data_IF_650761943104
#
_entry.id   IF_650761943104
#
_cell.length_a   1.000
_cell.length_b   1.000
_cell.length_c   1.000
_cell.angle_alpha   90.00
_cell.angle_beta   90.00
_cell.angle_gamma   90.00
#
_symmetry.space_group_name_H-M   'P 1'
#
loop_
_entity.id
_entity.type
_entity.pdbx_description
1 polymer ?
#
# COMPACT_ATOMS: atom_id res chain seq x y z
N UNK A 1 -9.11 -0.27 7.40
CA UNK A 1 -8.46 -1.55 6.97
C UNK A 1 -8.09 -1.64 5.43
N UNK A 2 -7.37 -1.92 5.26
CA UNK A 2 -6.87 -2.08 3.53
C UNK A 2 -8.24 -3.16 2.43
N UNK A 3 -8.90 -2.53 1.66
CA UNK A 3 -9.50 -3.74 1.30
C UNK A 3 -9.15 -3.84 -0.24
N UNK A 4 -8.91 -5.06 -0.53
CA UNK A 4 -7.80 -5.41 -1.66
C UNK A 4 -8.50 -6.53 -2.54
N UNK A 5 -8.41 -6.72 -3.71
CA UNK A 5 -9.19 -8.10 -4.45
C UNK A 5 -7.93 -8.73 -4.70
N UNK A 6 -8.32 -9.64 -4.67
CA UNK A 6 -7.06 -10.99 -5.98
C UNK A 6 -7.76 -11.02 -7.15
N UNK A 7 -6.58 -10.89 -8.40
CA UNK A 7 -6.68 -10.72 -9.38
C UNK A 7 -8.05 -9.63 -10.12
N UNK A 8 -8.76 -8.18 -9.02
CA UNK A 8 -9.24 -7.75 -9.13
C UNK A 8 -9.44 -6.66 -8.75
N UNK A 9 -9.46 -5.23 -9.43
CA UNK A 9 -9.21 -3.94 -8.18
C UNK A 9 -10.75 -3.63 -7.40
N UNK A 10 -10.37 -3.51 -6.40
CA UNK A 10 -11.55 -2.95 -5.47
C UNK A 10 -11.20 -1.09 -5.15
N UNK A 11 -12.26 -0.69 -5.45
CA UNK A 11 -12.52 0.70 -4.86
C UNK A 11 -12.64 0.56 -3.35
N UNK A 12 -11.75 1.61 -2.79
CA UNK A 12 -11.91 1.66 -1.21
C UNK A 12 -10.92 2.72 -0.57
N UNK A 13 -11.26 2.93 1.01
CA UNK A 13 -10.48 4.11 1.23
C UNK A 13 -8.92 3.55 2.39
N UNK A 14 -7.73 4.48 1.53
CA UNK A 14 -6.34 3.76 2.20
C UNK A 14 -6.54 4.03 3.91
N UNK A 15 -6.19 3.36 4.53
CA UNK A 15 -6.06 3.21 5.87
C UNK A 15 -5.10 3.92 6.29
N UNK A 16 -4.80 5.29 6.14
CA UNK A 16 -3.98 6.55 7.23
C UNK A 16 -4.71 8.04 7.29
N UNK A 17 -4.45 8.61 7.92
CA UNK A 17 -4.82 9.75 8.44
C UNK A 17 -4.20 11.49 8.64
N UNK A 18 -3.15 10.95 8.70
CA UNK A 18 -2.48 11.66 8.89
C UNK A 18 -1.68 12.58 7.74
N UNK A 19 -2.35 12.38 6.48
CA UNK A 19 -2.04 13.11 5.54
C UNK A 19 -2.85 14.45 5.26
N UNK A 20 -2.20 15.54 4.13
CA UNK A 20 -3.02 16.62 4.31
C UNK A 20 -4.14 16.59 3.49
N UNK A 21 -4.94 17.59 3.72
CA UNK A 21 -6.59 17.79 3.04
C UNK A 21 -6.21 18.85 2.13
N UNK A 22 -6.90 19.39 1.36
CA UNK A 22 -7.60 20.50 0.27
C UNK A 22 -5.99 21.58 0.65
N UNK A 23 -6.01 21.94 1.91
CA UNK A 23 -5.16 23.18 2.54
C UNK A 23 -3.87 22.02 2.59
N UNK A 24 -2.63 22.18 2.30
CA UNK A 24 -1.22 21.84 2.25
C UNK A 24 -0.84 22.59 3.71
N UNK A 25 -0.32 21.79 4.55
CA UNK A 25 -0.04 21.45 6.09
C UNK A 25 -0.99 21.49 6.99
N UNK A 26 -2.01 21.20 6.59
CA UNK A 26 -3.56 20.89 7.44
C UNK A 26 -3.88 19.10 7.16
N UNK A 27 -3.62 18.55 8.19
CA UNK A 27 -4.36 17.42 8.99
C UNK A 27 -5.75 17.05 9.10
N UNK A 28 -6.57 16.66 8.22
CA UNK A 28 -7.98 16.78 8.62
C UNK A 28 -8.29 15.44 9.18
N UNK A 29 -7.61 14.61 8.67
CA UNK A 29 -7.98 12.78 9.92
C UNK A 29 -8.87 12.41 9.18
N UNK A 30 -8.39 12.57 7.74
CA UNK A 30 -9.52 11.35 6.59
C UNK A 30 -8.77 10.77 5.84
N UNK A 31 -9.27 9.41 5.39
CA UNK A 31 -8.97 8.31 4.78
C UNK A 31 -8.58 8.82 3.46
N UNK A 32 -7.94 8.68 2.18
CA UNK A 32 -8.30 8.96 0.68
C UNK A 32 -8.63 7.42 0.40
N UNK A 33 -9.23 8.30 -0.83
CA UNK A 33 -9.95 7.25 -1.86
C UNK A 33 -8.53 6.83 -2.53
N UNK A 34 -8.92 5.25 -2.61
CA UNK A 34 -8.10 4.13 -3.08
C UNK A 34 -8.49 3.08 -4.54
N UNK A 35 -7.61 2.74 -5.18
CA UNK A 35 -8.12 1.66 -5.77
C UNK A 35 -6.79 0.50 -5.51
N UNK A 36 -6.98 -0.84 -4.94
CA UNK A 36 -6.36 -1.55 -4.58
C UNK A 36 -6.20 -3.14 -5.05
N UNK A 37 -5.50 -3.95 -5.46
CA UNK A 37 -5.52 -5.03 -5.84
C UNK A 37 -4.16 -5.92 -5.75
N UNK A 38 -4.21 -7.06 -5.74
CA UNK A 38 -2.90 -7.81 -5.65
C UNK A 38 -3.06 -8.97 -6.12
N UNK A 39 -2.23 -9.67 -6.91
CA UNK A 39 -1.87 -11.12 -7.75
C UNK A 39 -0.56 -11.66 -6.92
N UNK A 40 -1.16 -13.14 -6.94
CA UNK A 40 0.40 -14.46 -7.47
C UNK A 40 0.95 -14.64 -8.69
N UNK A 41 2.03 -13.41 -8.62
CA UNK A 41 2.93 -13.55 -9.36
C UNK A 41 3.64 -14.77 -9.77
N UNK A 42 3.71 -15.78 -8.87
CA UNK A 42 4.31 -17.19 -9.28
C UNK A 42 3.82 -17.69 -7.70
N UNK A 43 4.62 -18.49 -7.49
CA UNK A 43 3.82 -19.67 -6.34
C UNK A 43 4.02 -19.04 -4.83
N UNK A 44 5.32 -17.95 -4.54
CA UNK A 44 5.94 -17.92 -3.27
C UNK A 44 5.71 -16.12 -3.11
N UNK A 45 4.91 -15.69 -4.49
CA UNK A 45 5.12 -13.71 -4.64
C UNK A 45 3.91 -13.49 -4.81
N UNK A 46 3.71 -12.48 -3.48
CA UNK A 46 1.98 -11.79 -3.78
C UNK A 46 2.87 -10.20 -4.24
N UNK A 47 2.50 -9.80 -5.27
CA UNK A 47 2.49 -8.61 -5.58
C UNK A 47 1.22 -7.67 -5.14
N UNK A 48 1.02 -6.53 -4.53
CA UNK A 48 -0.17 -5.90 -4.03
C UNK A 48 0.13 -4.32 -5.01
N UNK A 49 -0.73 -3.86 -5.27
CA UNK A 49 -0.63 -2.74 -6.21
C UNK A 49 -1.55 -1.37 -5.41
N UNK A 50 -1.73 -0.78 -4.57
CA UNK A 50 -2.72 0.51 -4.28
C UNK A 50 -2.42 2.18 -4.99
N UNK A 51 -3.50 2.69 -5.99
CA UNK A 51 -3.26 3.54 -6.52
C UNK A 51 -4.17 4.41 -5.51
N UNK A 52 -3.51 6.10 -4.93
CA UNK A 52 -4.39 6.56 -4.28
C UNK A 52 -4.66 7.70 -5.48
N UNK A 53 -6.19 7.98 -5.18
CA UNK A 53 -7.41 8.80 -6.41
C UNK A 53 -7.92 9.50 -5.56
N UNK A 54 -7.58 10.46 -4.76
CA UNK A 54 -8.22 11.37 -4.17
C UNK A 54 -7.43 12.69 -4.49
N UNK A 55 -7.39 13.70 -3.19
CA UNK A 55 -6.69 15.09 -3.24
C UNK A 55 -5.37 15.00 -3.94
N UNK A 56 -4.29 14.06 -3.42
CA UNK A 56 -3.40 13.84 -3.79
C UNK A 56 -3.57 12.51 -4.63
N UNK A 57 -2.76 12.12 -5.72
CA UNK A 57 -2.36 10.83 -6.44
C UNK A 57 -1.47 10.56 -6.61
N UNK A 58 -1.33 9.20 -5.56
CA UNK A 58 0.08 8.19 -5.60
C UNK A 58 0.02 6.85 -5.57
N UNK A 59 1.44 6.59 -5.66
CA UNK A 59 1.51 4.84 -5.99
C UNK A 59 2.05 4.38 -4.87
N UNK A 60 1.42 3.08 -4.81
CA UNK A 60 2.43 2.25 -3.43
C UNK A 60 2.23 0.51 -4.39
N UNK A 61 3.57 0.32 -4.18
CA UNK A 61 3.47 -1.46 -4.51
C UNK A 61 4.19 -2.30 -3.41
N UNK A 62 3.57 -2.79 -3.17
CA UNK A 62 4.12 -4.09 -2.13
C UNK A 62 4.40 -5.44 -2.82
N UNK A 63 5.41 -5.79 -2.37
CA UNK A 63 5.93 -7.51 -2.44
C UNK A 63 5.83 -8.11 -1.38
N UNK A 64 5.06 -9.26 -0.96
CA UNK A 64 5.55 -9.94 -0.35
C UNK A 64 5.98 -11.67 -0.93
N UNK A 65 7.53 -11.85 -0.35
CA UNK A 65 8.01 -12.70 -0.86
C UNK A 65 7.77 -14.30 0.81
N UNK A 66 7.41 -15.27 0.16
CA UNK A 66 7.70 -16.39 1.24
C UNK A 66 8.43 -17.17 0.59
N UNK A 67 9.55 -17.78 1.57
CA UNK A 67 10.48 -18.97 1.94
C UNK A 67 10.42 -20.17 2.70
N UNK A 68 9.33 -20.90 2.74
CA UNK A 68 9.69 -22.12 4.29
C UNK A 68 8.63 -21.45 5.15
N UNK A 69 9.06 -20.92 5.94
CA UNK A 69 8.46 -19.83 7.46
C UNK A 69 8.97 -18.91 7.36
N UNK A 70 9.77 -18.14 6.36
CA UNK A 70 9.88 -16.81 6.24
C UNK A 70 9.51 -15.91 5.10
N UNK A 71 8.94 -14.71 5.82
CA UNK A 71 8.32 -13.44 4.64
C UNK A 71 9.32 -12.51 4.50
N UNK A 72 9.98 -12.05 3.08
CA UNK A 72 9.94 -10.86 2.99
C UNK A 72 8.90 -9.98 2.45
N UNK A 73 9.06 -8.55 3.03
CA UNK A 73 8.38 -7.08 2.69
C UNK A 73 8.85 -6.37 1.98
N UNK A 74 8.83 -6.13 0.61
CA UNK A 74 9.28 -4.82 0.09
C UNK A 74 8.40 -4.17 -0.29
N UNK A 75 8.65 -2.93 0.11
CA UNK A 75 7.55 -2.13 -0.43
C UNK A 75 8.35 -0.85 -1.45
N UNK A 76 7.51 -0.19 -2.44
CA UNK A 76 7.93 1.22 -3.10
C UNK A 76 7.14 1.99 -2.80
N UNK A 77 7.29 3.08 -2.52
CA UNK A 77 6.10 4.87 -2.82
C UNK A 77 6.25 5.17 -4.55
N UNK A 78 5.29 5.75 -4.81
CA UNK A 78 5.43 6.69 -6.33
C UNK A 78 4.93 7.76 -5.84
N UNK A 79 5.09 8.38 -4.69
CA UNK A 79 4.25 9.68 -4.62
C UNK A 79 5.53 10.93 -3.72
N UNK A 80 4.87 11.87 -3.62
CA UNK A 80 6.13 13.35 -3.69
C UNK A 80 6.20 13.15 -2.17
N UNK A 81 4.78 13.38 -1.16
CA UNK A 81 5.18 14.13 0.05
C UNK A 81 4.50 12.84 1.20
N UNK A 82 3.45 12.23 0.75
CA UNK A 82 3.15 11.01 1.14
C UNK A 82 3.72 9.72 1.15
N UNK A 83 3.04 8.44 1.96
CA UNK A 83 3.77 6.96 1.64
C UNK A 83 5.15 6.86 2.33
N UNK A 84 5.47 7.76 3.01
CA UNK A 84 7.11 7.93 3.56
C UNK A 84 7.49 6.48 4.07
N UNK A 85 6.44 6.18 5.18
CA UNK A 85 6.61 4.81 5.71
C UNK A 85 6.82 3.47 4.93
N UNK A 86 6.08 3.68 3.87
CA UNK A 86 5.66 1.91 2.67
C UNK A 86 7.09 2.54 1.55
N UNK A 87 8.36 3.04 2.13
CA UNK A 87 9.53 2.69 1.47
C UNK A 87 10.53 1.84 1.84
N UNK A 88 11.20 0.72 1.43
CA UNK A 88 12.20 -0.29 2.00
C UNK A 88 11.38 -1.88 2.18
N UNK A 89 12.21 -2.48 3.03
CA UNK A 89 12.07 -3.73 3.12
C UNK A 89 12.15 -4.09 4.63
N UNK A 90 10.86 -5.61 5.13
CA UNK A 90 11.13 -5.86 6.15
C UNK A 90 11.23 -7.56 6.26
N UNK A 91 11.21 -7.91 7.14
CA UNK A 91 11.53 -9.29 7.20
C UNK A 91 11.05 -10.31 8.43
N UNK A 92 10.40 -11.34 8.49
CA UNK A 92 9.60 -11.81 9.45
C UNK A 92 9.77 -13.85 9.48
N UNK A 93 9.54 -14.01 10.47
CA UNK A 93 9.85 -15.90 10.36
C UNK A 93 8.41 -16.21 11.85
N UNK A 94 7.91 -17.21 11.07
CA UNK A 94 6.90 -17.59 11.94
C UNK A 94 7.65 -18.01 13.24
N UNK A 95 6.87 -18.29 14.02
CA UNK A 95 7.49 -18.63 15.72
C UNK A 95 7.15 -20.08 15.58
#
# INVERSE_FOLDING_TARGET
>A
MLQFGIGRVLSGKFPQRNYFGEQIGSVPGIEYDCLASAVWVDEQTLNMEVYITDIYLGGLRVSFAFKGEEIGVFMTKQAEWFLDEFNGFAGGRRL
#
